data_IF_664838462507
#
_entry.id   IF_664838462507
#
_cell.length_a   1.000
_cell.length_b   1.000
_cell.length_c   1.000
_cell.angle_alpha   90.00
_cell.angle_beta   90.00
_cell.angle_gamma   90.00
#
_symmetry.space_group_name_H-M   'P 1'
#
loop_
_entity.id
_entity.type
_entity.pdbx_description
1 polymer ?
#
# COMPACT_ATOMS: atom_id res chain seq x y z
N UNK A 1 -45.71 13.39 29.12
CA UNK A 1 -44.26 13.27 28.28
C UNK A 1 -43.28 12.92 28.63
N UNK A 2 -42.96 12.25 30.07
CA UNK A 2 -41.92 12.08 30.32
C UNK A 2 -42.03 10.29 29.73
N UNK A 3 -42.23 9.37 29.79
CA UNK A 3 -42.77 7.97 29.17
C UNK A 3 -42.44 8.25 27.70
N UNK A 4 -42.86 8.73 27.20
CA UNK A 4 -42.61 9.33 25.33
C UNK A 4 -40.86 9.30 25.16
N UNK A 5 -40.68 10.12 25.94
CA UNK A 5 -38.93 11.23 26.06
C UNK A 5 -38.83 9.09 26.12
N UNK A 6 -38.56 8.87 27.26
CA UNK A 6 -38.15 7.15 27.39
C UNK A 6 -38.59 6.35 26.61
N UNK A 7 -39.45 6.27 25.83
CA UNK A 7 -39.23 5.40 24.39
C UNK A 7 -38.81 5.74 23.42
N UNK A 8 -38.51 7.27 23.02
CA UNK A 8 -37.74 7.28 21.80
C UNK A 8 -36.50 7.25 22.51
N UNK A 9 -35.90 7.59 23.19
CA UNK A 9 -34.24 7.51 24.00
C UNK A 9 -34.22 5.68 24.15
N UNK A 10 -34.72 5.06 24.11
CA UNK A 10 -34.27 3.38 23.95
C UNK A 10 -34.59 3.28 22.56
N UNK A 11 -35.20 3.68 21.62
CA UNK A 11 -35.22 3.46 20.05
C UNK A 11 -34.31 3.69 19.71
N UNK A 12 -33.75 5.33 19.95
CA UNK A 12 -32.15 5.47 19.15
C UNK A 12 -31.14 4.74 19.86
N UNK A 13 -30.98 4.42 21.03
CA UNK A 13 -30.10 3.66 21.32
C UNK A 13 -30.25 1.98 20.31
N UNK A 14 -31.62 1.25 20.34
CA UNK A 14 -31.22 0.18 19.61
C UNK A 14 -30.83 0.53 18.60
N UNK A 15 -31.37 1.45 17.46
CA UNK A 15 -30.67 1.82 16.47
C UNK A 15 -28.91 2.26 16.39
N UNK A 16 -28.66 2.45 17.68
CA UNK A 16 -27.26 2.94 17.11
C UNK A 16 -26.49 1.48 17.75
N UNK A 17 -26.65 0.63 18.49
CA UNK A 17 -26.39 -0.56 18.51
C UNK A 17 -26.49 -1.66 17.30
N UNK A 18 -27.42 -1.27 15.98
CA UNK A 18 -27.47 -1.69 14.90
C UNK A 18 -26.76 -1.18 14.12
N UNK A 19 -26.50 -0.24 14.11
CA UNK A 19 -25.60 0.57 13.32
C UNK A 19 -24.27 0.18 13.44
N UNK A 20 -23.80 0.38 14.82
CA UNK A 20 -21.87 -0.37 15.30
C UNK A 20 -21.94 -1.53 14.68
N UNK A 21 -22.92 -2.70 14.90
CA UNK A 21 -22.37 -3.99 14.58
C UNK A 21 -22.79 -4.18 12.88
N UNK A 22 -23.34 -2.89 11.55
CA UNK A 22 -23.00 -3.01 10.27
C UNK A 22 -21.59 -2.76 10.28
N UNK A 23 -21.15 -1.44 11.26
CA UNK A 23 -19.93 -0.51 10.81
C UNK A 23 -19.20 -1.77 11.36
N UNK A 24 -19.14 -2.29 12.05
CA UNK A 24 -17.78 -3.79 12.53
C UNK A 24 -18.14 -4.88 11.68
N UNK A 25 -19.17 -5.08 10.93
CA UNK A 25 -19.19 -6.37 9.76
C UNK A 25 -18.44 -5.97 8.73
N UNK A 26 -19.00 -4.88 8.28
CA UNK A 26 -18.23 -4.11 7.08
C UNK A 26 -16.86 -3.30 7.37
N UNK A 27 -16.56 -3.54 8.25
CA UNK A 27 -14.70 -3.15 8.94
C UNK A 27 -14.42 -4.56 8.60
N UNK A 28 -14.86 -5.23 9.12
CA UNK A 28 -14.15 -6.99 9.15
C UNK A 28 -13.83 -7.58 7.96
N UNK A 29 -15.14 -7.45 7.19
CA UNK A 29 -15.62 -8.03 5.32
C UNK A 29 -14.29 -7.17 4.41
N UNK A 30 -14.39 -5.99 4.77
CA UNK A 30 -13.23 -4.75 4.09
C UNK A 30 -12.14 -5.63 4.42
N UNK A 31 -11.80 -6.15 6.12
CA UNK A 31 -10.08 -6.09 6.04
C UNK A 31 -10.23 -7.67 5.13
N UNK A 32 -10.90 -8.43 5.08
CA UNK A 32 -10.17 -9.84 4.54
C UNK A 32 -10.08 -9.18 2.89
N UNK A 33 -8.70 -8.81 2.69
CA UNK A 33 -8.07 -8.91 1.39
C UNK A 33 -8.08 -9.77 0.73
N UNK A 34 -9.16 -10.46 -0.55
CA UNK A 34 -8.74 -11.29 -1.30
C UNK A 34 -7.18 -11.37 -1.61
N UNK A 35 -6.55 -12.74 -2.00
CA UNK A 35 -5.56 -12.71 -2.34
C UNK A 35 -5.12 -11.91 -3.98
N UNK A 36 -4.49 -11.29 -4.23
CA UNK A 36 -3.90 -10.76 -5.52
C UNK A 36 -2.93 -10.84 -5.97
N UNK A 37 -3.01 -11.84 -7.05
CA UNK A 37 -1.70 -12.39 -8.04
C UNK A 37 -0.66 -11.36 -8.06
N UNK A 38 -0.69 -10.21 -8.06
CA UNK A 38 0.23 -9.54 -8.19
C UNK A 38 1.17 -9.27 -6.30
N UNK A 39 0.56 -9.88 -5.70
CA UNK A 39 1.55 -10.18 -4.52
C UNK A 39 2.19 -11.54 -4.38
N UNK A 40 2.02 -12.05 -5.78
CA UNK A 40 2.36 -13.26 -5.41
C UNK A 40 3.89 -13.25 -5.95
N UNK A 41 4.67 -14.03 -5.64
CA UNK A 41 6.24 -14.05 -5.77
C UNK A 41 6.54 -15.51 -6.49
N UNK A 42 7.40 -14.88 -7.34
CA UNK A 42 7.74 -16.53 -8.18
C UNK A 42 9.66 -16.84 -8.06
N UNK A 43 9.52 -17.94 -7.53
CA UNK A 43 10.81 -18.35 -7.42
C UNK A 43 11.31 -19.68 -8.31
N UNK A 44 12.24 -19.30 -9.07
CA UNK A 44 13.28 -20.10 -9.83
C UNK A 44 13.79 -21.06 -9.56
N UNK A 45 14.23 -22.21 -9.48
CA UNK A 45 15.00 -23.04 -9.52
C UNK A 45 15.14 -23.95 -10.01
N UNK A 46 16.84 -24.08 -10.31
CA UNK A 46 17.16 -25.67 -11.75
C UNK A 46 16.44 -26.12 -12.90
N UNK A 47 15.58 -25.24 -13.46
CA UNK A 47 14.49 -25.35 -14.16
C UNK A 47 12.97 -25.62 -14.23
N UNK A 48 12.89 -25.41 -13.00
CA UNK A 48 11.16 -25.66 -12.38
C UNK A 48 10.89 -23.93 -11.90
N UNK A 49 9.93 -23.46 -11.97
CA UNK A 49 8.73 -22.16 -10.84
C UNK A 49 7.99 -22.91 -9.86
N UNK A 50 8.14 -22.19 -9.02
CA UNK A 50 7.03 -22.02 -7.79
C UNK A 50 6.16 -20.76 -7.49
N UNK A 51 5.22 -21.20 -7.37
CA UNK A 51 4.54 -19.59 -7.10
C UNK A 51 3.97 -19.67 -5.66
N UNK A 52 4.11 -18.75 -4.51
CA UNK A 52 4.09 -18.49 -3.49
C UNK A 52 3.20 -16.74 -3.43
N UNK A 53 2.49 -16.45 -2.58
CA UNK A 53 1.38 -15.73 -2.09
C UNK A 53 2.89 -15.25 -0.94
N UNK A 54 2.70 -13.61 -1.23
CA UNK A 54 3.58 -13.04 -0.32
C UNK A 54 3.10 -13.22 1.46
N UNK A 55 1.75 -13.68 1.79
CA UNK A 55 1.78 -13.82 2.91
C UNK A 55 2.41 -14.99 3.52
N UNK A 56 2.62 -16.23 3.05
CA UNK A 56 3.52 -17.63 3.16
C UNK A 56 4.85 -17.13 3.20
N UNK A 57 5.44 -16.06 2.48
CA UNK A 57 6.91 -15.99 2.53
C UNK A 57 6.68 -15.57 3.87
N UNK A 58 7.11 -16.63 5.28
CA UNK A 58 8.02 -16.23 6.47
C UNK A 58 9.18 -16.77 6.82
N UNK A 59 9.83 -18.09 6.22
CA UNK A 59 10.86 -18.83 6.56
C UNK A 59 12.03 -19.01 5.60
N UNK A 60 13.36 -18.61 5.77
CA UNK A 60 14.22 -19.50 4.41
C UNK A 60 14.20 -21.12 4.07
N UNK A 61 13.59 -21.69 5.02
CA UNK A 61 13.43 -22.83 5.81
C UNK A 61 12.61 -23.70 4.19
N UNK A 62 11.90 -23.00 3.67
CA UNK A 62 10.43 -23.50 2.79
C UNK A 62 10.95 -24.00 1.51
N UNK A 63 12.42 -23.25 1.17
CA UNK A 63 12.56 -23.16 -0.21
C UNK A 63 14.54 -22.53 -0.27
N UNK A 64 15.05 -24.15 -0.28
CA UNK A 64 16.33 -24.64 -0.70
C UNK A 64 16.92 -24.17 -2.03
N UNK A 65 17.76 -23.51 -2.40
CA UNK A 65 18.50 -23.57 -3.66
C UNK A 65 17.66 -22.57 -4.36
N UNK A 66 17.10 -21.23 -4.48
CA UNK A 66 16.54 -20.48 -5.01
C UNK A 66 17.99 -19.52 -6.26
N UNK A 67 17.61 -19.94 -7.58
CA UNK A 67 18.39 -19.25 -8.13
C UNK A 67 18.33 -17.89 -8.39
N UNK A 68 16.89 -17.70 -8.70
CA UNK A 68 16.17 -16.26 -9.06
C UNK A 68 14.84 -16.11 -8.74
N UNK A 69 14.63 -14.98 -8.00
CA UNK A 69 13.25 -14.83 -7.30
C UNK A 69 12.42 -13.05 -8.36
N UNK A 70 11.31 -13.75 -8.85
CA UNK A 70 10.52 -12.72 -10.00
C UNK A 70 9.81 -11.94 -8.35
N UNK A 71 9.76 -10.85 -8.61
CA UNK A 71 8.88 -10.30 -7.66
C UNK A 71 7.66 -8.88 -8.49
N UNK A 72 6.87 -8.52 -8.38
CA UNK A 72 6.19 -7.34 -8.79
C UNK A 72 5.36 -6.30 -8.02
N UNK A 73 5.89 -6.35 -6.75
CA UNK A 73 5.50 -5.44 -6.26
C UNK A 73 6.80 -4.39 -4.92
N UNK A 74 6.71 -3.65 -4.60
CA UNK A 74 7.74 -3.03 -3.67
C UNK A 74 7.68 -3.87 -2.47
N UNK A 75 6.37 -3.83 -1.60
CA UNK A 75 5.98 -4.67 -0.76
C UNK A 75 6.67 -6.23 -0.85
N UNK A 76 6.37 -7.01 -1.81
CA UNK A 76 6.85 -8.35 -1.99
C UNK A 76 8.34 -8.63 -2.14
N UNK A 77 8.89 -7.30 -2.70
CA UNK A 77 10.73 -6.91 -2.92
C UNK A 77 11.20 -6.93 -1.64
N UNK A 78 10.69 -5.58 -0.68
CA UNK A 78 11.00 -5.69 0.60
C UNK A 78 10.76 -6.66 1.70
N UNK A 79 9.95 -7.64 1.13
CA UNK A 79 10.07 -8.68 2.37
C UNK A 79 10.75 -9.86 1.94
N UNK A 80 10.81 -10.19 0.39
CA UNK A 80 11.63 -11.33 -0.06
C UNK A 80 13.39 -10.96 0.65
N UNK A 81 13.67 -9.42 0.00
CA UNK A 81 14.80 -8.99 0.69
C UNK A 81 15.25 -9.60 2.38
N UNK A 82 14.17 -8.81 3.03
CA UNK A 82 14.06 -9.21 4.66
C UNK A 82 14.08 -10.55 4.78
N UNK A 83 13.56 -11.65 4.14
CA UNK A 83 13.87 -13.30 4.50
C UNK A 83 15.26 -14.12 4.24
N UNK A 84 15.16 -13.76 2.39
CA UNK A 84 16.43 -14.29 2.14
C UNK A 84 17.96 -13.38 1.99
N UNK A 85 17.55 -12.15 2.33
CA UNK A 85 18.54 -11.13 1.79
C UNK A 85 18.69 -10.97 0.55
N UNK A 86 20.36 -9.91 0.74
CA UNK A 86 20.48 -9.39 -0.74
C UNK A 86 21.69 -10.39 -1.60
N UNK A 87 21.67 -11.91 -1.23
CA UNK A 87 22.36 -12.31 -2.29
C UNK A 87 21.71 -13.28 -3.28
N UNK A 88 20.58 -13.00 -3.20
CA UNK A 88 19.71 -13.75 -4.23
C UNK A 88 19.28 -12.76 -5.69
N UNK A 89 19.20 -13.41 -7.36
CA UNK A 89 19.41 -12.37 -7.83
C UNK A 89 17.82 -12.17 -7.70
N UNK A 90 17.53 -11.22 -7.54
CA UNK A 90 15.88 -10.50 -7.45
C UNK A 90 15.63 -9.98 -9.03
N UNK A 91 14.74 -10.13 -9.65
CA UNK A 91 14.16 -9.66 -10.80
C UNK A 91 13.82 -7.72 -10.68
N UNK A 92 14.13 -7.32 -11.62
CA UNK A 92 13.90 -5.82 -11.51
C UNK A 92 12.11 -5.89 -11.70
N UNK A 93 11.77 -4.54 -10.66
CA UNK A 93 10.39 -3.97 -11.05
C UNK A 93 10.21 -3.03 -11.69
N UNK A 94 8.69 -3.52 -12.13
CA UNK A 94 8.22 -2.28 -13.28
C UNK A 94 8.17 -1.08 -12.86
N UNK A 95 8.57 0.10 -13.59
CA UNK A 95 8.71 1.25 -13.30
C UNK A 95 7.23 1.47 -12.46
N UNK A 96 5.59 1.44 -13.32
CA UNK A 96 4.75 1.09 -12.65
C UNK A 96 4.15 1.21 -10.92
N UNK A 97 4.89 -0.23 -10.80
CA UNK A 97 4.75 -0.62 -9.23
C UNK A 97 6.08 0.37 -8.06
N UNK A 98 6.66 0.84 -9.24
CA UNK A 98 7.81 2.06 -8.23
C UNK A 98 7.18 3.45 -8.29
N UNK A 99 6.52 3.65 -8.98
CA UNK A 99 5.32 4.69 -9.31
C UNK A 99 4.30 4.76 -8.01
N UNK A 100 3.48 3.74 -8.42
CA UNK A 100 3.13 3.35 -7.56
C UNK A 100 3.01 4.01 -5.89
N UNK A 101 4.07 2.69 -5.60
CA UNK A 101 5.06 2.39 -4.31
C UNK A 101 4.71 3.77 -3.95
N UNK A 102 6.17 4.62 -4.40
CA UNK A 102 6.66 6.14 -4.26
C UNK A 102 5.36 7.00 -3.96
N UNK A 103 4.96 7.42 -5.14
CA UNK A 103 3.82 8.06 -5.09
C UNK A 103 2.64 7.90 -3.93
N UNK A 104 2.49 6.59 -3.18
CA UNK A 104 1.51 6.65 -2.52
C UNK A 104 2.10 6.76 -1.29
N UNK A 105 3.72 6.27 -0.69
CA UNK A 105 4.53 6.56 0.62
C UNK A 105 4.09 8.07 0.69
N UNK A 106 4.56 8.40 -0.40
CA UNK A 106 4.61 10.12 -0.69
C UNK A 106 3.25 10.82 -0.06
N UNK A 107 2.38 10.55 -0.50
CA UNK A 107 1.35 11.06 -0.05
C UNK A 107 0.42 10.83 1.83
N UNK A 108 1.39 9.57 1.86
CA UNK A 108 1.08 9.22 3.33
C UNK A 108 2.20 10.21 4.60
N UNK A 109 3.35 10.10 3.78
CA UNK A 109 4.17 11.27 4.30
C UNK A 109 3.64 12.79 4.52
N UNK A 110 3.33 13.06 3.57
CA UNK A 110 2.97 14.67 3.34
C UNK A 110 1.55 14.50 4.77
N UNK A 111 0.64 13.88 4.63
CA UNK A 111 -0.32 13.55 5.67
C UNK A 111 -0.14 13.62 6.46
N UNK A 112 1.04 12.70 7.10
CA UNK A 112 2.03 12.34 8.60
C UNK A 112 2.70 14.03 8.47
N UNK A 113 2.82 14.40 7.80
CA UNK A 113 3.75 16.24 8.25
C UNK A 113 2.62 17.00 8.49
N UNK A 114 1.34 17.18 7.57
CA UNK A 114 0.24 17.86 8.32
C UNK A 114 -0.64 17.46 9.81
N UNK A 115 -0.35 16.42 10.14
CA UNK A 115 -0.44 15.94 11.55
C UNK A 115 0.21 16.60 12.73
N UNK A 116 1.98 16.76 11.73
CA UNK A 116 2.81 16.46 12.96
C UNK A 116 2.93 18.47 13.08
N UNK A 117 2.24 19.03 12.04
CA UNK A 117 2.62 20.52 12.07
C UNK A 117 0.99 20.86 12.74
N UNK A 118 -0.12 20.02 12.62
CA UNK A 118 -1.31 20.41 13.40
C UNK A 118 -1.18 20.26 14.75
N UNK A 119 -0.05 18.89 15.40
CA UNK A 119 -0.09 18.99 16.58
C UNK A 119 0.62 20.18 17.34
N UNK A 120 1.87 20.66 16.55
CA UNK A 120 2.46 21.29 16.75
C UNK A 120 1.75 23.09 17.34
N UNK A 121 1.12 23.30 16.20
CA UNK A 121 0.13 24.48 16.44
C UNK A 121 -1.16 24.13 17.57
N UNK A 122 -1.41 22.70 17.77
CA UNK A 122 -2.29 22.71 18.75
C UNK A 122 -0.94 22.76 20.53
N UNK A 123 -0.09 22.68 20.62
CA UNK A 123 0.69 23.12 21.75
C UNK A 123 0.95 24.39 21.98
N UNK A 124 0.94 25.42 20.83
CA UNK A 124 0.39 26.98 21.24
C UNK A 124 -1.21 27.00 22.25
N UNK A 125 -1.95 26.51 21.44
CA UNK A 125 -3.34 26.41 22.58
C UNK A 125 -3.32 25.98 24.26
N UNK A 126 -2.71 24.93 23.89
CA UNK A 126 -2.32 23.82 25.00
C UNK A 126 -1.42 22.86 25.59
N UNK A 127 -0.40 23.51 26.13
CA UNK A 127 0.99 23.03 26.35
C UNK A 127 0.69 21.32 26.70
N UNK A 128 -0.35 20.76 27.17
CA UNK A 128 -0.01 19.18 27.46
C UNK A 128 0.16 18.56 25.64
N UNK A 129 -0.01 18.99 24.63
CA UNK A 129 0.20 18.56 23.71
C UNK A 129 1.90 18.60 23.03
N UNK A 130 2.38 19.24 23.95
CA UNK A 130 4.01 18.97 23.65
C UNK A 130 4.22 17.32 24.21
N UNK A 131 4.00 17.01 24.78
CA UNK A 131 4.06 15.66 25.02
C UNK A 131 3.89 14.40 23.89
N UNK A 132 2.47 15.00 23.21
CA UNK A 132 2.30 13.90 22.55
C UNK A 132 3.12 14.50 20.76
N UNK A 133 2.76 15.58 20.62
CA UNK A 133 4.11 16.33 19.12
C UNK A 133 4.83 15.59 18.69
N UNK A 134 5.82 15.53 19.53
CA UNK A 134 6.72 14.63 19.02
C UNK A 134 6.69 13.15 18.37
N UNK A 135 5.77 12.44 18.06
CA UNK A 135 5.01 11.38 17.85
C UNK A 135 4.74 11.39 16.37
N UNK A 136 3.78 12.14 16.32
CA UNK A 136 3.61 12.30 14.38
C UNK A 136 5.03 13.15 13.91
N UNK A 137 5.57 13.73 14.32
CA UNK A 137 6.90 14.36 13.81
C UNK A 137 8.24 13.77 14.02
N UNK A 138 8.20 12.27 14.31
CA UNK A 138 8.69 11.51 14.33
C UNK A 138 8.57 10.35 12.72
N UNK A 139 7.22 10.35 12.77
CA UNK A 139 6.54 8.94 12.27
C UNK A 139 6.86 9.76 10.68
N UNK A 140 6.33 11.23 10.67
CA UNK A 140 6.40 12.01 9.25
C UNK A 140 7.76 12.17 8.63
N UNK A 141 8.84 12.17 9.99
CA UNK A 141 10.45 11.90 8.94
C UNK A 141 10.91 10.90 8.75
N UNK A 142 10.85 9.93 8.99
CA UNK A 142 11.05 8.16 8.74
C UNK A 142 10.12 7.94 7.66
N UNK A 143 8.58 7.81 7.54
CA UNK A 143 7.98 7.82 6.64
C UNK A 143 8.50 8.72 4.88
N UNK A 144 9.20 9.94 5.05
CA UNK A 144 9.43 10.74 4.43
C UNK A 144 10.66 10.61 3.76
N UNK A 145 11.95 9.99 4.56
CA UNK A 145 12.74 8.96 4.21
C UNK A 145 13.27 8.30 3.46
N UNK A 146 11.97 7.10 3.53
CA UNK A 146 11.71 6.23 2.87
C UNK A 146 11.12 6.33 1.36
N UNK A 147 11.18 7.34 1.39
CA UNK A 147 10.41 7.70 0.35
C UNK A 147 11.31 7.97 -1.10
N UNK A 148 11.49 7.30 -2.78
CA UNK A 148 12.16 7.81 -3.79
C UNK A 148 11.17 8.59 -4.71
N UNK A 149 11.79 10.09 -4.41
CA UNK A 149 10.78 11.31 -4.98
C UNK A 149 11.30 11.31 -6.81
N UNK A 150 11.87 10.32 -7.65
CA UNK A 150 12.15 10.24 -9.01
C UNK A 150 10.71 10.10 -9.55
N UNK A 151 10.33 8.88 -8.47
CA UNK A 151 8.95 7.92 -8.92
C UNK A 151 7.40 8.28 -8.16
N UNK A 152 7.64 9.65 -7.58
CA UNK A 152 6.70 10.55 -7.26
C UNK A 152 5.77 11.01 -8.23
N UNK A 153 4.46 11.32 -8.55
CA UNK A 153 3.62 11.54 -9.79
C UNK A 153 3.10 12.54 -8.51
N UNK A 154 2.58 13.37 -10.03
CA UNK A 154 2.25 15.09 -9.31
C UNK A 154 0.54 14.20 -9.12
N UNK A 155 -0.98 15.31 -8.38
CA UNK A 155 -1.70 14.82 -7.83
C UNK A 155 -2.48 14.60 -8.97
N UNK A 156 -2.61 15.34 -10.16
CA UNK A 156 -3.86 14.77 -11.58
C UNK A 156 -3.18 13.97 -11.80
N UNK A 157 -2.00 13.10 -12.24
CA UNK A 157 -1.40 12.35 -12.83
C UNK A 157 -1.52 10.91 -11.92
N UNK A 158 -1.69 11.14 -10.57
CA UNK A 158 -1.73 10.03 -9.42
C UNK A 158 -3.44 9.59 -9.80
N UNK A 159 -4.12 10.23 -9.80
CA UNK A 159 -5.89 9.93 -9.93
C UNK A 159 -6.01 9.20 -10.51
N UNK A 160 -5.62 9.70 -12.11
CA UNK A 160 -5.63 8.63 -13.14
C UNK A 160 -4.76 7.29 -13.51
N UNK A 161 -3.49 7.68 -13.04
CA UNK A 161 -2.41 6.32 -12.90
C UNK A 161 -3.75 5.21 -11.70
N UNK A 162 -4.15 6.07 -11.14
CA UNK A 162 -4.76 4.98 -9.76
C UNK A 162 -5.58 4.35 -10.09
N UNK A 163 -7.02 5.05 -11.39
CA UNK A 163 -7.86 4.77 -11.69
C UNK A 163 -7.84 3.41 -12.54
N UNK A 164 -6.50 3.36 -13.37
CA UNK A 164 -5.72 2.26 -13.90
C UNK A 164 -5.42 1.57 -13.52
N UNK A 165 -4.46 1.72 -12.32
CA UNK A 165 -3.47 0.48 -12.18
C UNK A 165 -5.08 -0.40 -10.94
N UNK A 166 -5.54 0.38 -10.41
CA UNK A 166 -7.34 -0.38 -9.78
C UNK A 166 -8.25 -1.01 -10.72
N UNK A 167 -7.83 -0.67 -12.62
CA UNK A 167 -8.45 -1.65 -12.77
C UNK A 167 -7.42 -2.89 -13.45
N UNK A 168 -6.34 -2.74 -13.44
CA UNK A 168 -5.33 -3.89 -14.01
C UNK A 168 -5.06 -4.25 -12.65
N UNK A 169 -5.33 -4.11 -11.57
CA UNK A 169 -5.65 -4.83 -10.75
C UNK A 169 -6.51 -5.66 -10.35
N UNK A 170 -7.48 -5.45 -10.39
CA UNK A 170 -9.19 -6.11 -10.80
C UNK A 170 -8.92 -7.48 -11.24
N UNK A 171 -8.52 -7.06 -12.46
CA UNK A 171 -8.36 -8.34 -13.58
C UNK A 171 -7.29 -9.66 -13.13
N UNK A 172 -6.56 -8.95 -11.78
CA UNK A 172 -6.18 -9.84 -11.40
C UNK A 172 -6.25 -10.48 -9.68
N UNK A 173 -7.55 -10.14 -9.85
CA UNK A 173 -8.11 -10.81 -8.44
C UNK A 173 -9.03 -12.43 -8.24
N UNK A 174 -8.23 -12.90 -7.73
CA UNK A 174 -9.16 -14.75 -7.59
C UNK A 174 -7.88 -15.53 -8.64
N UNK A 175 -7.16 -14.91 -9.55
CA UNK A 175 -5.78 -15.39 -10.18
C UNK A 175 -4.82 -16.04 -9.55
N UNK A 176 -4.50 -17.12 -9.61
CA UNK A 176 -2.78 -17.97 -9.02
C UNK A 176 -1.82 -17.38 -9.64
N UNK A 177 -1.90 -17.16 -11.31
CA UNK A 177 -0.86 -16.72 -11.48
C UNK A 177 -0.90 -15.30 -12.00
N UNK A 178 0.02 -14.39 -11.97
CA UNK A 178 0.67 -12.79 -12.17
C UNK A 178 0.79 -13.00 -13.50
N UNK A 179 0.58 -12.05 -14.34
CA UNK A 179 1.04 -11.92 -15.99
C UNK A 179 2.00 -12.26 -15.99
N UNK A 180 2.54 -13.01 -16.75
CA UNK A 180 3.81 -13.39 -17.89
C UNK A 180 4.19 -11.43 -18.08
N UNK A 181 5.07 -11.18 -17.67
CA UNK A 181 5.46 -9.63 -18.51
C UNK A 181 6.18 -9.78 -19.80
N UNK A 182 5.40 -9.63 -20.59
CA UNK A 182 5.80 -9.93 -21.93
C UNK A 182 6.16 -8.33 -21.75
N UNK A 183 7.58 -8.43 -21.92
CA UNK A 183 8.28 -6.86 -22.04
C UNK A 183 8.16 -5.79 -22.82
N UNK A 184 6.83 -5.61 -24.41
CA UNK A 184 6.40 -5.31 -24.57
C UNK A 184 5.24 -4.01 -24.07
N UNK A 185 4.99 -4.06 -22.93
CA UNK A 185 4.15 -2.61 -22.35
C UNK A 185 5.20 -1.84 -21.93
N UNK A 186 6.51 -2.11 -22.49
CA UNK A 186 7.33 -0.43 -21.93
C UNK A 186 7.03 0.75 -23.18
N UNK A 187 6.21 0.39 -24.23
CA UNK A 187 6.34 1.38 -25.07
C UNK A 187 4.82 2.10 -24.70
N UNK A 188 3.85 1.83 -24.08
CA UNK A 188 2.99 3.04 -23.77
C UNK A 188 3.32 3.80 -22.78
N UNK A 189 3.94 3.44 -21.85
CA UNK A 189 4.43 4.77 -20.89
C UNK A 189 5.19 5.44 -21.54
N UNK A 190 5.86 4.73 -22.21
CA UNK A 190 6.84 5.93 -22.89
C UNK A 190 6.14 7.09 -23.38
N UNK A 191 5.43 7.04 -24.08
CA UNK A 191 4.22 8.11 -24.64
C UNK A 191 3.46 9.22 -23.82
N UNK A 192 3.32 8.91 -22.25
CA UNK A 192 2.86 9.78 -21.34
C UNK A 192 3.97 10.77 -20.62
N UNK A 193 4.74 9.61 -20.28
CA UNK A 193 6.16 10.28 -19.55
C UNK A 193 7.04 11.21 -19.76
N UNK A 194 7.19 10.83 -21.43
CA UNK A 194 7.99 12.10 -21.71
C UNK A 194 8.36 13.72 -21.99
N UNK A 195 6.81 13.79 -21.95
CA UNK A 195 6.04 15.10 -22.12
C UNK A 195 6.53 16.33 -21.18
N UNK A 196 6.42 15.56 -19.97
CA UNK A 196 6.91 16.41 -18.87
C UNK A 196 8.14 16.96 -18.24
N UNK A 197 9.34 16.31 -18.64
CA UNK A 197 10.49 17.05 -18.62
C UNK A 197 11.34 18.23 -19.58
N UNK A 198 10.50 18.86 -20.06
CA UNK A 198 10.94 19.55 -21.48
C UNK A 198 10.39 20.93 -20.69
N UNK A 199 10.18 21.52 -19.37
CA UNK A 199 10.29 22.51 -18.65
C UNK A 199 10.73 22.93 -17.76
N UNK A 200 12.06 23.87 -18.06
CA UNK A 200 12.70 23.84 -17.55
C UNK A 200 12.33 25.69 -17.16
#
# INVERSE_FOLDING_TARGET
>A
MKKLFTLLLLLCISFISQAQLVIVVQAVASSVKAPNALDNVIFYHEGDSSILPIRKVKKKDQIQNVDSIKVQTVYALEKVQKVYGSSISISDLSEDALFYAHTKKYRNARMSSLFAASAWTLCLVNPYFLIVAPLPTIQAFKRDKSVDKAYVMNGKEWHQFKKEYKQYRKQYKGKDTPPAVNESTQNTSDTLYTKNNNIL
#
